data_IF_260553192692
#
_entry.id   IF_260553192692
#
_cell.length_a   1.000
_cell.length_b   1.000
_cell.length_c   1.000
_cell.angle_alpha   90.00
_cell.angle_beta   90.00
_cell.angle_gamma   90.00
#
_symmetry.space_group_name_H-M   'P 1'
#
loop_
_entity.id
_entity.type
_entity.pdbx_description
1 polymer ?
#
# COMPACT_ATOMS: atom_id res chain seq x y z
N UNK A 1 -22.46 13.52 -12.23
CA UNK A 1 -20.76 13.90 -11.52
C UNK A 1 -20.16 14.38 -12.42
N UNK A 2 -19.12 15.44 -11.43
CA UNK A 2 -17.66 15.99 -12.26
C UNK A 2 -17.03 14.89 -11.97
N UNK A 3 -16.07 15.08 -13.11
CA UNK A 3 -14.82 14.83 -13.56
C UNK A 3 -14.12 14.93 -12.43
N UNK A 4 -13.92 15.54 -11.57
CA UNK A 4 -13.27 16.05 -10.37
C UNK A 4 -13.53 14.68 -8.99
N UNK A 5 -14.75 14.50 -8.71
CA UNK A 5 -15.09 13.93 -7.73
C UNK A 5 -15.37 12.41 -7.84
N UNK A 6 -15.19 11.39 -9.11
CA UNK A 6 -14.99 10.58 -9.35
C UNK A 6 -13.35 10.66 -9.29
N UNK A 7 -12.79 10.89 -9.60
CA UNK A 7 -11.06 11.17 -9.34
C UNK A 7 -10.95 11.09 -7.71
N UNK A 8 -11.86 12.01 -7.15
CA UNK A 8 -11.71 11.94 -5.42
C UNK A 8 -12.20 10.48 -5.06
N UNK A 9 -13.25 10.39 -5.33
CA UNK A 9 -14.14 8.63 -4.88
C UNK A 9 -12.75 7.64 -4.88
N UNK A 10 -12.16 7.51 -6.60
CA UNK A 10 -11.46 6.50 -6.86
C UNK A 10 -10.39 6.34 -5.90
N UNK A 11 -9.69 7.64 -5.66
CA UNK A 11 -8.40 7.90 -4.79
C UNK A 11 -9.05 7.34 -3.33
N UNK A 12 -9.77 7.68 -2.96
CA UNK A 12 -10.39 6.99 -1.80
C UNK A 12 -10.82 5.41 -1.06
N UNK A 13 -10.94 4.95 -2.70
CA UNK A 13 -10.99 3.29 -2.38
C UNK A 13 -9.68 2.71 -2.39
N UNK A 14 -9.04 3.70 -3.50
CA UNK A 14 -7.91 3.27 -3.13
C UNK A 14 -6.70 3.23 -2.05
N UNK A 15 -7.58 3.97 -1.24
CA UNK A 15 -6.14 4.51 -0.09
C UNK A 15 -7.06 3.25 1.15
N UNK A 16 -8.87 3.07 1.07
CA UNK A 16 -9.38 2.27 2.02
C UNK A 16 -8.63 0.94 2.00
N UNK A 17 -8.57 0.73 0.48
CA UNK A 17 -8.52 -1.23 0.44
C UNK A 17 -6.90 -1.37 0.70
N UNK A 18 -6.25 -0.44 0.70
CA UNK A 18 -5.05 -0.53 0.83
C UNK A 18 -4.37 -0.22 2.20
N UNK A 19 -4.83 0.39 2.78
CA UNK A 19 -5.55 0.55 4.19
C UNK A 19 -5.67 -0.73 5.08
N UNK A 20 -6.65 -1.13 4.37
CA UNK A 20 -7.00 -2.72 5.00
C UNK A 20 -6.23 -4.14 4.99
N UNK A 21 -5.53 -3.61 3.87
CA UNK A 21 -4.09 -4.49 3.92
C UNK A 21 -2.99 -4.34 4.44
N UNK A 22 -2.91 -2.88 4.39
CA UNK A 22 -1.83 -3.06 5.57
C UNK A 22 -2.02 -3.24 6.87
N UNK A 23 -3.54 -2.72 7.62
CA UNK A 23 -3.58 -2.96 8.91
C UNK A 23 -3.51 -4.75 9.30
N UNK A 24 -3.37 -5.41 8.48
CA UNK A 24 -3.23 -6.51 8.83
C UNK A 24 -1.54 -7.32 8.95
N UNK A 25 -0.83 -6.15 8.63
CA UNK A 25 0.75 -6.37 8.58
C UNK A 25 0.94 -6.97 9.76
N UNK A 26 1.74 -7.97 9.83
CA UNK A 26 2.33 -8.71 11.15
C UNK A 26 1.25 -9.80 11.85
N UNK A 27 0.22 -10.08 10.95
CA UNK A 27 -0.47 -11.11 11.43
C UNK A 27 -0.34 -12.03 11.20
N UNK A 28 -0.10 -13.15 12.65
CA UNK A 28 0.44 -14.63 12.46
C UNK A 28 -0.15 -15.48 13.72
N UNK A 29 -0.90 -16.59 13.01
CA UNK A 29 -1.58 -17.46 14.15
C UNK A 29 -0.45 -18.46 14.90
N UNK A 30 0.50 -18.09 14.93
CA UNK A 30 1.95 -18.96 15.41
C UNK A 30 3.58 -18.29 15.61
N UNK A 31 4.50 -18.71 14.97
CA UNK A 31 5.66 -18.45 15.06
C UNK A 31 6.11 -18.19 13.44
N UNK A 32 5.83 -16.78 12.68
CA UNK A 32 6.05 -16.42 11.62
C UNK A 32 7.53 -15.85 11.63
N UNK A 33 8.72 -15.67 10.79
CA UNK A 33 9.52 -15.08 10.71
C UNK A 33 9.75 -14.29 9.92
N UNK A 34 10.62 -13.44 10.05
CA UNK A 34 11.19 -12.04 9.17
C UNK A 34 10.45 -11.24 9.71
N UNK A 35 10.56 -10.07 8.74
CA UNK A 35 9.74 -8.51 8.69
C UNK A 35 8.45 -8.37 8.06
N UNK A 36 7.44 -8.17 9.02
CA UNK A 36 6.01 -7.94 8.98
C UNK A 36 6.33 -6.79 7.76
N UNK A 37 6.93 -5.73 7.75
CA UNK A 37 6.50 -4.57 7.17
C UNK A 37 7.72 -4.22 6.88
N UNK A 38 8.07 -3.85 5.10
CA UNK A 38 9.67 -3.15 4.78
C UNK A 38 8.99 -1.84 3.99
N UNK A 39 9.34 -0.96 4.22
CA UNK A 39 9.44 0.32 3.65
C UNK A 39 10.47 0.71 3.09
N UNK A 40 10.58 0.89 1.57
CA UNK A 40 11.21 1.45 0.63
C UNK A 40 11.25 2.00 -0.45
N UNK A 41 12.25 2.93 -1.09
CA UNK A 41 11.72 4.34 -1.80
C UNK A 41 11.61 5.09 -1.49
N UNK A 42 12.09 5.15 0.01
CA UNK A 42 12.00 6.78 0.78
C UNK A 42 10.59 6.66 1.25
N UNK A 43 9.21 5.64 1.29
CA UNK A 43 8.46 5.70 1.53
C UNK A 43 7.39 5.12 0.43
N UNK A 44 7.79 5.31 -0.58
CA UNK A 44 6.57 5.10 -2.22
C UNK A 44 6.75 3.84 -2.42
N UNK A 45 7.71 2.62 -1.52
CA UNK A 45 7.18 1.26 -1.91
C UNK A 45 6.96 0.50 -0.56
N UNK A 46 5.98 -0.48 -0.29
CA UNK A 46 5.70 -0.69 0.98
C UNK A 46 5.36 -2.17 0.99
N UNK A 47 5.86 -2.94 1.74
CA UNK A 47 5.74 -4.58 1.44
C UNK A 47 4.96 -4.98 3.08
N UNK A 48 3.36 -6.03 2.94
CA UNK A 48 3.25 -6.20 4.33
C UNK A 48 3.18 -7.78 3.73
N UNK A 49 3.47 -8.15 5.06
CA UNK A 49 3.00 -9.52 5.66
C UNK A 49 1.97 -10.26 6.50
N UNK A 50 1.34 -11.14 6.44
CA UNK A 50 0.26 -11.32 7.42
C UNK A 50 0.03 -12.88 6.74
N UNK A 51 -0.56 -13.93 7.87
CA UNK A 51 -0.46 -15.08 7.64
C UNK A 51 -1.88 -15.37 7.30
N UNK A 52 -2.27 -15.21 5.75
CA UNK A 52 -3.67 -15.23 5.26
C UNK A 52 -4.70 -16.93 5.39
N UNK A 53 -4.25 -17.63 5.55
CA UNK A 53 -4.74 -18.90 5.79
C UNK A 53 -4.78 -19.22 7.17
N UNK A 54 -4.03 -18.37 7.93
CA UNK A 54 -3.81 -18.72 9.84
C UNK A 54 -3.34 -20.12 9.71
N UNK A 55 -2.11 -20.52 8.80
CA UNK A 55 -1.45 -21.47 9.12
C UNK A 55 -0.27 -21.83 10.42
N UNK A 56 0.25 -20.05 10.62
CA UNK A 56 1.02 -20.18 11.38
C UNK A 56 2.43 -19.73 10.95
N UNK A 57 2.94 -19.59 9.49
CA UNK A 57 3.46 -19.21 9.07
C UNK A 57 3.72 -18.57 7.88
N UNK A 58 4.24 -17.02 7.64
CA UNK A 58 4.22 -16.65 6.52
C UNK A 58 4.85 -17.37 5.48
N UNK A 59 4.06 -17.77 4.50
CA UNK A 59 4.41 -18.47 3.10
C UNK A 59 4.54 -17.52 1.83
N UNK A 60 5.64 -18.46 1.16
CA UNK A 60 6.22 -16.97 -0.29
C UNK A 60 6.39 -18.30 -1.18
N UNK A 61 5.19 -19.53 -1.72
CA UNK A 61 4.95 -20.13 -2.36
C UNK A 61 4.26 -20.00 -3.67
N UNK A 62 4.01 -20.42 -4.92
CA UNK A 62 3.00 -20.30 -5.49
C UNK A 62 2.11 -20.27 -5.74
N UNK A 63 1.79 -21.36 -4.14
CA UNK A 63 0.41 -21.33 -3.96
C UNK A 63 -0.27 -20.26 -2.73
N UNK A 64 0.74 -19.93 -2.29
CA UNK A 64 0.48 -19.16 -0.79
C UNK A 64 1.54 -18.31 -0.71
N UNK A 65 0.95 -17.09 -0.74
CA UNK A 65 2.05 -15.99 -0.80
C UNK A 65 1.08 -14.84 0.62
N UNK A 66 2.17 -15.00 1.40
CA UNK A 66 1.77 -14.01 2.58
C UNK A 66 1.93 -12.91 2.58
N UNK A 67 2.92 -12.14 1.24
CA UNK A 67 3.60 -11.02 1.16
C UNK A 67 2.78 -10.22 -0.02
N UNK A 68 2.24 -9.06 0.57
CA UNK A 68 1.75 -8.08 -0.95
C UNK A 68 2.42 -6.72 -0.48
N UNK A 69 2.96 -6.28 -2.17
CA UNK A 69 3.71 -4.91 -2.16
C UNK A 69 3.15 -4.20 -3.00
N UNK A 70 3.31 -2.50 -2.42
CA UNK A 70 2.77 -1.50 -3.15
C UNK A 70 3.77 -0.59 -3.63
N UNK A 71 3.63 0.12 -4.81
CA UNK A 71 4.70 1.00 -5.10
C UNK A 71 4.04 1.99 -6.13
N UNK A 72 4.56 3.18 -6.10
CA UNK A 72 4.77 4.06 -7.01
C UNK A 72 5.33 4.23 -8.38
N UNK A 73 5.24 3.89 -9.73
CA UNK A 73 6.15 3.65 -10.36
C UNK A 73 5.57 4.27 -11.73
N UNK A 74 6.45 5.38 -12.18
CA UNK A 74 6.29 5.51 -13.56
C UNK A 74 3.97 6.29 -13.26
N UNK A 75 3.96 7.18 -12.30
CA UNK A 75 2.92 7.75 -12.54
C UNK A 75 1.52 6.95 -12.02
N UNK A 76 2.01 5.58 -11.48
CA UNK A 76 0.91 4.61 -11.40
C UNK A 76 1.13 4.32 -9.97
N UNK A 77 0.25 3.84 -9.47
CA UNK A 77 -0.06 3.02 -7.92
C UNK A 77 -0.04 1.37 -8.56
N UNK A 78 1.18 0.40 -7.97
CA UNK A 78 1.30 -0.54 -8.33
C UNK A 78 1.10 -1.54 -7.49
N UNK A 79 0.75 -2.84 -8.17
CA UNK A 79 0.70 -3.72 -6.53
C UNK A 79 1.44 -5.35 -7.35
N UNK A 80 2.15 -5.92 -6.02
CA UNK A 80 2.73 -7.34 -6.82
C UNK A 80 2.35 -7.87 -5.36
N UNK A 81 1.40 -9.11 -5.99
CA UNK A 81 1.23 -10.58 -4.45
C UNK A 81 2.71 -11.36 -4.45
N UNK A 82 3.05 -11.34 -3.45
CA UNK A 82 4.00 -12.39 -3.47
C UNK A 82 5.41 -11.49 -3.18
N UNK A 83 5.49 -10.06 -3.43
CA UNK A 83 6.39 -9.42 -3.59
C UNK A 83 7.24 -9.84 -2.37
N UNK A 84 8.56 -9.85 -2.92
CA UNK A 84 10.09 -9.71 -1.95
C UNK A 84 10.87 -8.70 -1.87
N UNK A 85 10.77 -7.89 -2.68
CA UNK A 85 11.34 -6.27 -3.34
C UNK A 85 10.24 -5.28 -3.66
N UNK A 86 10.94 -4.58 -3.79
CA UNK A 86 10.31 -3.22 -4.22
C UNK A 86 10.92 -3.06 -5.98
N UNK A 87 11.40 -4.17 -6.38
CA UNK A 87 12.29 -4.52 -7.70
C UNK A 87 11.24 -5.55 -8.51
N UNK A 88 11.58 -5.51 -9.60
CA UNK A 88 11.20 -6.58 -10.54
C UNK A 88 10.13 -6.97 -11.40
N UNK A 89 9.88 -7.65 -11.56
CA UNK A 89 8.84 -7.56 -12.76
C UNK A 89 7.37 -8.43 -12.21
N UNK A 90 6.03 -8.34 -12.89
CA UNK A 90 4.95 -8.81 -12.52
C UNK A 90 3.95 -7.72 -12.03
N UNK A 91 4.73 -6.71 -11.49
CA UNK A 91 3.60 -5.45 -10.94
C UNK A 91 2.16 -5.05 -11.91
N UNK A 92 1.06 -4.92 -11.19
CA UNK A 92 0.13 -4.92 -11.55
C UNK A 92 -0.63 -3.22 -11.34
N UNK A 93 -0.83 -2.65 -12.27
CA UNK A 93 -1.19 -1.33 -12.26
C UNK A 93 -2.79 -1.26 -11.34
N UNK A 94 -2.81 -0.29 -10.49
CA UNK A 94 -4.11 -0.09 -10.07
C UNK A 94 -4.70 1.11 -10.35
N UNK A 95 -3.63 1.96 -11.15
CA UNK A 95 -4.81 2.82 -11.45
C UNK A 95 -4.16 3.13 -12.80
N UNK A 96 -4.96 3.86 -13.98
CA UNK A 96 -4.44 4.13 -15.05
C UNK A 96 -3.74 5.54 -15.13
N UNK A 97 -2.40 5.66 -15.64
CA UNK A 97 -1.43 6.55 -15.66
C UNK A 97 -2.00 7.12 -17.07
N UNK A 98 -2.98 6.90 -17.93
CA UNK A 98 -2.78 7.64 -19.26
C UNK A 98 -4.51 8.39 -18.47
N UNK A 99 -4.91 8.29 -17.57
CA UNK A 99 -6.72 9.04 -16.62
C UNK A 99 -6.16 9.85 -15.61
N UNK A 100 -5.28 8.93 -14.77
CA UNK A 100 -4.93 9.39 -13.43
C UNK A 100 -3.25 9.57 -13.25
N UNK A 101 -3.00 10.60 -12.98
CA UNK A 101 -1.41 10.30 -12.56
C UNK A 101 -1.41 10.59 -10.89
N UNK A 102 -0.51 9.76 -10.26
CA UNK A 102 -0.18 9.54 -9.48
C UNK A 102 1.33 10.58 -9.16
N UNK A 103 0.69 11.81 -8.38
CA UNK A 103 1.86 12.48 -8.23
C UNK A 103 2.70 12.24 -7.34
N UNK A 104 2.53 11.87 -5.79
CA UNK A 104 3.05 11.42 -4.43
C UNK A 104 1.79 10.36 -4.03
N UNK A 105 2.87 9.16 -3.70
CA UNK A 105 2.72 8.67 -2.51
C UNK A 105 3.62 8.24 -1.61
N UNK A 106 3.19 8.09 -0.35
CA UNK A 106 4.47 7.83 0.64
C UNK A 106 3.89 7.11 1.53
N UNK A 107 4.10 6.25 2.59
CA UNK A 107 3.73 5.55 3.40
C UNK A 107 4.94 5.51 4.58
N UNK A 108 4.20 6.16 5.99
CA UNK A 108 5.04 6.12 6.92
C UNK A 108 4.61 5.81 8.19
N UNK A 109 5.44 4.98 8.83
CA UNK A 109 5.47 3.84 9.71
C UNK A 109 5.61 5.03 11.36
N UNK A 110 4.82 5.78 11.89
CA UNK A 110 4.93 6.40 13.25
C UNK A 110 4.74 5.50 14.15
N UNK A 111 6.07 5.56 15.25
CA UNK A 111 5.76 4.90 16.58
C UNK A 111 5.43 5.73 17.80
N UNK A 112 4.74 5.06 18.95
CA UNK A 112 3.96 5.39 19.84
C UNK A 112 3.97 4.87 20.94
N UNK A 113 5.03 5.20 22.07
CA UNK A 113 5.32 4.90 23.21
C UNK A 113 3.83 4.35 23.73
N UNK A 114 4.40 3.04 24.03
CA UNK A 114 3.41 2.45 24.70
C UNK A 114 1.73 2.15 24.30
N UNK A 115 1.75 2.22 22.67
CA UNK A 115 0.43 1.53 21.86
C UNK A 115 1.11 1.71 20.83
N UNK A 116 0.17 0.81 20.16
CA UNK A 116 0.51 0.23 18.76
C UNK A 116 0.86 1.23 17.75
N UNK A 117 2.13 0.77 16.23
CA UNK A 117 2.38 1.97 15.98
C UNK A 117 1.36 2.54 14.68
N UNK A 118 0.94 3.92 13.99
CA UNK A 118 0.29 4.30 12.97
C UNK A 118 0.69 3.72 11.48
N UNK A 119 0.64 3.23 10.77
CA UNK A 119 0.64 3.94 9.36
C UNK A 119 -0.11 5.24 8.75
N UNK A 120 0.55 5.78 8.24
CA UNK A 120 0.26 7.66 7.63
C UNK A 120 0.65 7.05 6.18
N UNK A 121 -0.30 6.91 5.30
CA UNK A 121 -0.77 6.98 4.22
C UNK A 121 -0.88 8.29 2.86
N UNK A 122 -0.05 8.80 2.55
CA UNK A 122 -0.48 10.17 1.77
C UNK A 122 -0.81 9.69 0.28
N UNK A 123 -1.26 10.04 -0.48
CA UNK A 123 -1.55 9.96 -1.86
C UNK A 123 -2.07 11.69 -2.16
N UNK A 124 -1.58 11.91 -3.82
CA UNK A 124 -1.78 13.35 -4.66
C UNK A 124 -2.02 12.50 -5.62
N UNK A 125 -3.05 13.05 -6.36
CA UNK A 125 -3.28 12.60 -7.75
C UNK A 125 -3.96 13.66 -8.39
N UNK A 126 -3.76 13.93 -9.91
CA UNK A 126 -4.53 14.40 -10.75
C UNK A 126 -4.77 14.09 -11.86
N UNK A 127 -6.08 14.28 -12.82
CA UNK A 127 -6.48 14.40 -13.73
C UNK A 127 -4.98 14.50 -14.83
N UNK A 128 -4.89 13.50 -15.86
CA UNK A 128 -3.72 13.41 -16.82
C UNK A 128 -3.90 14.76 -17.62
N UNK A 129 -5.31 15.23 -18.03
CA UNK A 129 -4.97 16.42 -18.47
C UNK A 129 -5.25 17.75 -18.02
N UNK A 130 -4.81 17.48 -16.80
CA UNK A 130 -5.07 18.91 -16.17
C UNK A 130 -4.35 19.25 -15.26
N UNK A 131 -3.70 20.89 -15.18
CA UNK A 131 -2.68 21.19 -14.36
C UNK A 131 -2.89 21.80 -13.25
N UNK A 132 -2.36 21.87 -12.67
CA UNK A 132 -2.85 22.98 -11.26
C UNK A 132 -1.91 21.73 -10.10
N UNK A 133 -2.08 21.82 -8.94
CA UNK A 133 -2.12 21.35 -8.02
C UNK A 133 -2.89 19.85 -7.70
N UNK A 134 -2.23 18.80 -7.59
CA UNK A 134 -2.76 17.77 -7.36
C UNK A 134 -3.77 17.56 -6.33
N UNK A 135 -4.72 16.92 -6.49
CA UNK A 135 -5.68 16.43 -5.02
C UNK A 135 -5.18 15.70 -3.70
N UNK A 136 -4.77 15.94 -3.06
CA UNK A 136 -4.19 15.32 -1.40
C UNK A 136 -5.47 14.51 -0.80
N UNK A 137 -4.99 13.36 -0.13
CA UNK A 137 -5.58 12.82 0.43
C UNK A 137 -4.26 12.37 1.80
N UNK A 138 -4.85 12.24 2.97
CA UNK A 138 -4.31 11.53 3.60
C UNK A 138 -4.67 10.58 4.54
N UNK A 139 -4.40 8.63 4.85
CA UNK A 139 -5.30 8.18 5.44
C UNK A 139 -4.33 7.59 6.33
N UNK A 140 -4.65 7.13 7.76
CA UNK A 140 -4.01 6.55 9.31
C UNK A 140 -4.62 5.36 9.22
N UNK A 141 -4.10 4.10 9.33
CA UNK A 141 -4.02 3.02 9.98
C UNK A 141 -3.84 2.67 10.95
N UNK A 142 -4.31 1.63 11.90
CA UNK A 142 -3.47 1.43 13.38
C UNK A 142 -2.72 -0.20 13.10
N UNK A 143 -1.42 0.00 13.45
CA UNK A 143 -0.53 -0.94 13.13
C UNK A 143 -1.18 -2.11 14.32
N UNK A 144 -1.95 -2.77 14.13
CA UNK A 144 -2.31 -3.67 15.63
C UNK A 144 -1.32 -4.76 15.83
N UNK A 145 -0.52 -5.09 14.37
CA UNK A 145 0.10 -6.39 14.89
C UNK A 145 1.47 -6.02 14.54
N UNK A 146 1.81 -5.12 14.43
CA UNK A 146 2.93 -4.33 14.44
C UNK A 146 3.81 -3.86 15.53
#
# INVERSE_FOLDING_TARGET
QSAQRELEEEVWQRLFALGKQLQRAGYCAGNCQGQALTIGRQGRCIIARWDANSNGSWDNSASENDSTGFRLESGALETLRGATSCEGKGWEKLTDPDRLAIAHFVVRKVEHAGFAPELNIELAARRKDEKGEPWQALYTVTGYNL
#
